data_IF_882328668705
#
_entry.id   IF_882328668705
#
_cell.length_a   1.000
_cell.length_b   1.000
_cell.length_c   1.000
_cell.angle_alpha   90.00
_cell.angle_beta   90.00
_cell.angle_gamma   90.00
#
_symmetry.space_group_name_H-M   'P 1'
#
loop_
_entity.id
_entity.type
_entity.pdbx_description
1 polymer ?
#
# COMPACT_ATOMS: atom_id res chain seq x y z
N UNK A 1 15.15 -11.28 -6.10
CA UNK A 1 14.71 -11.04 -5.03
C UNK A 1 13.23 -11.73 -4.81
N UNK A 2 13.49 -12.37 -3.83
CA UNK A 2 12.28 -13.80 -3.56
C UNK A 2 11.49 -12.98 -2.37
N UNK A 3 10.40 -13.91 -1.98
CA UNK A 3 8.90 -12.84 -1.30
C UNK A 3 9.41 -12.95 -0.28
N UNK A 4 10.58 -13.41 0.57
CA UNK A 4 11.12 -13.11 2.06
C UNK A 4 11.77 -11.45 1.89
N UNK A 5 12.68 -11.65 0.89
CA UNK A 5 13.31 -10.03 0.75
C UNK A 5 12.61 -9.07 0.76
N UNK A 6 11.04 -9.51 -0.64
CA UNK A 6 10.06 -8.48 -0.33
C UNK A 6 9.36 -8.28 0.77
N UNK A 7 9.19 -8.85 1.88
CA UNK A 7 8.41 -8.48 3.07
C UNK A 7 9.48 -8.22 3.77
N UNK A 8 10.55 -8.35 4.04
CA UNK A 8 11.54 -8.13 4.87
C UNK A 8 12.10 -6.61 4.81
N UNK A 9 12.10 -6.14 3.47
CA UNK A 9 12.22 -4.66 2.82
C UNK A 9 11.77 -3.70 3.28
N UNK A 10 9.86 -4.23 2.85
CA UNK A 10 8.98 -3.32 3.57
C UNK A 10 8.65 -3.19 4.75
N UNK A 11 8.94 -4.31 5.66
CA UNK A 11 8.70 -3.94 7.12
C UNK A 11 9.68 -3.19 7.50
N UNK A 12 11.02 -3.62 6.92
CA UNK A 12 12.19 -2.73 7.73
C UNK A 12 12.46 -1.29 7.26
N UNK A 13 11.92 -0.89 5.95
CA UNK A 13 11.40 0.33 5.17
C UNK A 13 10.93 1.50 6.06
N UNK A 14 9.71 0.83 6.26
CA UNK A 14 8.61 1.72 7.54
C UNK A 14 8.71 1.36 8.90
N UNK A 15 9.58 0.65 9.06
CA UNK A 15 9.94 0.78 10.94
C UNK A 15 11.29 1.46 11.30
N UNK A 16 11.82 1.57 10.28
CA UNK A 16 13.08 2.91 10.66
C UNK A 16 13.81 3.27 9.80
N UNK A 17 13.95 2.63 8.10
CA UNK A 17 15.07 2.64 7.26
C UNK A 17 14.36 4.09 5.99
N UNK A 18 13.47 4.55 6.45
CA UNK A 18 12.49 5.56 4.92
C UNK A 18 13.28 7.10 5.25
N UNK A 19 13.62 8.05 4.53
CA UNK A 19 14.07 9.51 4.31
C UNK A 19 13.57 10.07 5.13
N UNK A 20 12.40 10.00 5.36
CA UNK A 20 11.59 10.92 6.28
C UNK A 20 11.22 11.10 8.00
N UNK A 21 12.20 9.56 8.01
CA UNK A 21 12.57 9.21 9.79
C UNK A 21 11.11 9.18 10.31
N UNK A 22 9.79 8.49 9.49
CA UNK A 22 8.24 8.24 9.82
C UNK A 22 8.48 6.59 10.23
N UNK A 23 8.67 6.43 11.55
CA UNK A 23 8.68 5.42 12.23
C UNK A 23 7.02 4.81 11.96
N UNK A 24 6.98 3.40 11.71
CA UNK A 24 5.72 2.79 11.76
C UNK A 24 5.50 1.40 12.66
N UNK A 25 4.77 1.05 14.18
CA UNK A 25 4.70 0.04 14.05
C UNK A 25 4.73 -1.23 13.46
N UNK A 26 5.20 -2.40 13.84
CA UNK A 26 5.23 -3.90 12.45
C UNK A 26 4.20 -4.30 13.40
N UNK A 27 2.80 -4.25 12.57
CA UNK A 27 2.02 -5.27 13.10
C UNK A 27 1.34 -6.54 12.35
N UNK A 28 1.64 -7.65 13.42
CA UNK A 28 1.82 -9.23 12.81
C UNK A 28 0.45 -9.20 11.85
N UNK A 29 0.76 -10.32 10.69
CA UNK A 29 -0.53 -10.56 10.12
C UNK A 29 -1.32 -11.24 11.02
N UNK A 30 -3.22 -10.93 10.90
CA UNK A 30 -4.13 -11.04 11.67
C UNK A 30 -4.45 -12.07 11.18
N UNK A 31 -5.33 -13.08 12.00
CA UNK A 31 -6.25 -14.29 11.44
C UNK A 31 -6.73 -14.38 10.12
N UNK A 32 -6.60 -14.80 9.14
CA UNK A 32 -7.39 -15.03 7.86
C UNK A 32 -9.20 -14.64 8.30
N UNK A 33 -9.55 -15.81 9.28
CA UNK A 33 -11.04 -15.74 9.58
C UNK A 33 -11.01 -14.02 10.12
N UNK A 34 -12.03 -13.43 9.32
CA UNK A 34 -12.05 -12.02 9.56
C UNK A 34 -12.91 -11.82 11.46
N UNK A 35 -12.97 -10.61 11.81
CA UNK A 35 -13.55 -9.87 12.47
C UNK A 35 -14.84 -8.90 12.21
N UNK A 36 -14.91 -8.47 10.98
CA UNK A 36 -15.69 -7.89 10.30
C UNK A 36 -17.12 -8.81 9.92
N UNK A 37 -18.06 -8.65 10.91
CA UNK A 37 -19.56 -9.62 10.88
C UNK A 37 -19.62 -9.66 8.77
N UNK A 38 -19.29 -9.03 8.29
CA UNK A 38 -19.47 -8.47 7.02
C UNK A 38 -18.95 -9.37 6.27
N UNK A 39 -17.56 -10.19 6.41
CA UNK A 39 -16.88 -10.60 5.72
C UNK A 39 -16.13 -11.94 6.21
N UNK A 40 -16.19 -13.09 5.80
CA UNK A 40 -16.29 -14.46 5.89
C UNK A 40 -14.26 -14.66 6.40
N UNK A 41 -13.86 -14.12 4.96
CA UNK A 41 -12.09 -13.91 5.14
C UNK A 41 -11.45 -12.66 4.84
N UNK A 42 -10.40 -12.41 5.55
CA UNK A 42 -9.93 -11.09 5.37
C UNK A 42 -8.91 -11.14 3.78
N UNK A 43 -9.76 -10.53 3.11
CA UNK A 43 -9.57 -9.99 1.90
C UNK A 43 -8.63 -8.93 0.91
N UNK A 44 -8.08 -8.34 2.05
CA UNK A 44 -7.15 -6.97 1.95
C UNK A 44 -6.77 -6.60 3.04
N UNK A 45 -5.66 -6.01 3.40
CA UNK A 45 -4.52 -5.88 4.51
C UNK A 45 -4.90 -4.74 5.31
N UNK A 46 -5.91 -4.15 4.80
CA UNK A 46 -6.83 -2.58 5.61
C UNK A 46 -7.61 -3.17 6.66
N UNK A 47 -8.52 -4.54 6.23
CA UNK A 47 -9.16 -5.14 7.04
C UNK A 47 -9.46 -5.03 8.12
N UNK A 48 -7.82 -5.56 9.04
CA UNK A 48 -8.15 -5.65 10.67
C UNK A 48 -7.63 -4.42 10.93
N UNK A 49 -7.03 -3.05 10.12
CA UNK A 49 -7.64 -1.68 10.45
C UNK A 49 -9.08 -0.41 10.38
N UNK A 50 -9.97 -1.29 9.51
CA UNK A 50 -11.25 -0.98 9.19
C UNK A 50 -11.54 -0.06 10.45
N UNK A 51 -11.49 -0.97 11.89
CA UNK A 51 -12.39 -0.04 13.32
C UNK A 51 -11.59 1.27 13.40
N UNK A 52 -10.06 0.75 12.90
CA UNK A 52 -9.65 2.60 13.52
C UNK A 52 -9.86 3.29 12.41
N UNK A 53 -9.65 3.02 11.12
CA UNK A 53 -10.17 4.18 10.33
C UNK A 53 -11.92 4.79 10.02
N UNK A 54 -12.87 3.79 10.85
CA UNK A 54 -14.43 4.16 10.68
C UNK A 54 -14.37 4.96 12.62
N UNK A 55 -12.60 5.00 13.36
CA UNK A 55 -13.27 5.62 14.79
C UNK A 55 -13.77 4.82 15.59
N UNK A 56 -14.14 3.94 15.39
CA UNK A 56 -14.98 2.68 16.19
C UNK A 56 -13.73 2.61 17.50
N UNK A 57 -12.92 2.20 17.22
CA UNK A 57 -12.02 1.99 18.42
C UNK A 57 -10.60 2.99 17.85
N UNK A 58 -9.90 3.48 19.25
CA UNK A 58 -8.49 4.52 18.97
C UNK A 58 -7.12 3.69 18.31
N UNK A 59 -6.64 3.92 17.58
CA UNK A 59 -5.54 2.92 17.60
C UNK A 59 -4.20 3.18 18.71
N UNK A 60 -3.74 2.53 19.02
CA UNK A 60 -2.74 2.52 20.20
C UNK A 60 -1.31 3.00 19.32
N UNK A 61 -1.02 3.21 18.13
CA UNK A 61 -0.39 3.33 17.11
C UNK A 61 -0.51 4.70 16.24
N UNK A 62 0.57 5.87 15.78
CA UNK A 62 -0.01 7.08 14.89
C UNK A 62 0.09 6.12 13.65
N UNK A 63 1.25 5.37 13.15
CA UNK A 63 1.43 4.40 11.80
C UNK A 63 1.63 3.01 12.55
N UNK A 64 1.08 2.35 11.10
CA UNK A 64 1.32 1.01 10.91
C UNK A 64 2.30 0.18 9.61
N UNK A 65 2.40 -0.52 9.91
CA UNK A 65 2.80 -1.66 8.59
C UNK A 65 3.10 -2.63 8.96
N UNK A 66 2.12 -3.53 8.08
CA UNK A 66 2.33 -4.72 7.79
C UNK A 66 2.37 -5.76 6.71
N UNK A 67 2.37 -6.89 6.56
CA UNK A 67 2.21 -8.13 5.47
C UNK A 67 1.15 -9.10 5.63
N UNK A 68 -0.30 -8.57 5.39
CA UNK A 68 -1.41 -9.42 5.67
C UNK A 68 -1.32 -10.88 5.00
N UNK A 69 -1.92 -11.77 5.09
CA UNK A 69 -2.03 -12.88 4.46
C UNK A 69 -3.52 -12.49 4.50
N UNK A 70 -4.00 -12.65 3.20
CA UNK A 70 -5.02 -12.46 2.27
C UNK A 70 -5.67 -13.86 1.51
N UNK A 71 -7.08 -14.20 1.55
CA UNK A 71 -8.07 -14.84 0.70
C UNK A 71 -9.05 -14.42 -0.16
N UNK A 72 -8.87 -14.18 -1.46
CA UNK A 72 -9.72 -13.39 -2.27
C UNK A 72 -10.48 -14.51 -3.35
N UNK A 73 -11.50 -15.65 -2.47
CA UNK A 73 -12.25 -16.67 -3.60
C UNK A 73 -13.20 -16.05 -4.88
N UNK A 74 -13.46 -14.72 -5.30
CA UNK A 74 -14.10 -14.60 -5.99
C UNK A 74 -13.11 -14.13 -7.36
N UNK A 75 -11.94 -14.12 -7.04
CA UNK A 75 -11.13 -13.90 -8.18
C UNK A 75 -10.34 -15.44 -8.80
N UNK A 76 -11.21 -16.49 -8.49
CA UNK A 76 -10.58 -17.75 -8.16
C UNK A 76 -10.79 -18.52 -10.14
N UNK A 77 -11.67 -17.72 -10.94
CA UNK A 77 -11.81 -17.87 -12.35
C UNK A 77 -10.82 -17.24 -13.18
N UNK A 78 -10.11 -16.22 -12.71
CA UNK A 78 -8.72 -15.88 -13.14
C UNK A 78 -7.54 -16.45 -12.78
N UNK A 79 -7.67 -17.10 -11.94
CA UNK A 79 -6.53 -17.76 -10.79
C UNK A 79 -6.18 -18.78 -12.26
N UNK A 80 -4.09 -18.64 -12.72
CA UNK A 80 -3.82 -19.26 -13.97
C UNK A 80 -4.57 -19.17 -15.19
N UNK A 81 -5.55 -17.85 -15.35
CA UNK A 81 -5.51 -17.53 -16.50
C UNK A 81 -4.49 -16.37 -16.83
N UNK A 82 -4.60 -15.55 -16.01
CA UNK A 82 -4.03 -14.27 -15.88
C UNK A 82 -2.36 -14.25 -15.02
N UNK A 83 -0.93 -13.62 -15.52
CA UNK A 83 -0.22 -13.53 -13.82
C UNK A 83 -0.04 -12.60 -12.76
N UNK A 84 -1.40 -12.44 -12.60
CA UNK A 84 -1.72 -11.77 -11.84
C UNK A 84 -2.16 -11.85 -10.33
N UNK A 85 -3.42 -13.04 -10.81
CA UNK A 85 -4.31 -13.21 -9.73
C UNK A 85 -4.32 -14.71 -9.03
N UNK A 86 -4.12 -14.16 -8.10
CA UNK A 86 -4.02 -15.60 -6.92
C UNK A 86 -4.98 -15.61 -5.55
N UNK A 87 -5.79 -16.86 -5.35
CA UNK A 87 -6.48 -16.56 -4.76
C UNK A 87 -6.07 -16.72 -2.63
N UNK A 88 -4.51 -17.15 -2.70
CA UNK A 88 -4.20 -16.85 -1.62
C UNK A 88 -2.99 -15.52 -1.79
N UNK A 89 -2.38 -14.61 -0.65
CA UNK A 89 -1.54 -13.94 -1.16
C UNK A 89 -0.99 -13.02 0.11
N UNK A 90 -0.34 -12.60 -0.17
CA UNK A 90 0.49 -11.39 1.00
C UNK A 90 0.32 -10.06 0.26
N UNK A 91 -0.51 -9.13 1.23
CA UNK A 91 -0.65 -7.65 0.85
C UNK A 91 0.47 -7.23 2.16
N UNK A 92 1.24 -6.41 1.41
CA UNK A 92 2.31 -5.40 1.84
C UNK A 92 1.08 -4.23 1.93
N UNK A 93 1.12 -3.37 3.45
CA UNK A 93 0.84 -2.38 3.93
C UNK A 93 1.42 -1.61 4.81
N UNK A 94 1.29 -0.27 4.88
CA UNK A 94 1.23 1.03 5.55
C UNK A 94 0.10 1.59 5.77
N UNK A 95 -0.12 2.11 7.04
CA UNK A 95 -1.37 3.20 7.22
C UNK A 95 -0.55 4.35 8.32
N UNK A 96 -1.29 5.09 7.98
CA UNK A 96 -1.48 6.52 8.97
C UNK A 96 -2.54 7.11 9.41
N UNK A 97 -2.92 6.85 10.70
CA UNK A 97 -3.86 7.50 11.38
C UNK A 97 -3.74 8.80 12.24
N UNK A 98 -4.48 9.63 11.09
CA UNK A 98 -4.41 11.19 11.62
C UNK A 98 -2.50 11.43 11.47
N UNK A 99 -2.19 10.98 10.57
CA UNK A 99 -0.46 11.65 11.44
C UNK A 99 -0.11 12.61 9.85
N UNK A 100 0.53 11.26 8.44
CA UNK A 100 0.66 11.47 7.16
C UNK A 100 -0.17 11.52 6.47
N UNK A 101 -0.34 11.82 5.05
CA UNK A 101 -1.56 12.35 4.28
C UNK A 101 -0.88 12.20 3.11
N UNK A 102 -1.38 12.35 1.73
CA UNK A 102 -1.42 12.59 0.33
C UNK A 102 0.16 12.41 0.70
N UNK A 103 0.99 13.79 0.72
CA UNK A 103 2.86 14.25 0.59
C UNK A 103 3.41 13.40 1.29
N UNK A 104 3.67 12.51 2.87
CA UNK A 104 4.15 11.58 3.54
C UNK A 104 4.23 10.17 2.50
N UNK A 105 2.93 10.34 1.88
CA UNK A 105 2.47 8.75 1.18
C UNK A 105 2.89 8.16 0.05
N UNK A 106 3.13 9.49 -0.92
CA UNK A 106 3.40 9.43 -1.92
C UNK A 106 5.09 9.29 -1.97
N UNK A 107 5.77 10.46 -1.12
CA UNK A 107 7.03 10.45 -0.99
C UNK A 107 8.11 8.96 -0.40
N UNK A 108 7.06 8.93 0.55
CA UNK A 108 7.50 7.30 0.98
C UNK A 108 7.66 5.65 -0.01
N UNK A 109 6.36 6.13 -0.61
CA UNK A 109 6.03 5.08 -1.66
C UNK A 109 6.92 5.07 -2.89
N UNK A 110 7.28 6.19 -3.62
CA UNK A 110 8.52 6.53 -4.29
C UNK A 110 9.69 6.06 -4.06
N UNK A 111 9.93 6.25 -3.03
CA UNK A 111 11.08 6.09 -2.46
C UNK A 111 11.82 4.53 -2.11
N UNK A 112 10.66 3.87 -1.88
CA UNK A 112 10.63 2.32 -1.29
C UNK A 112 10.83 2.42 -3.02
N UNK A 113 10.33 2.08 -3.84
CA UNK A 113 10.00 1.41 -4.88
C UNK A 113 11.50 1.59 -5.96
N UNK A 114 11.94 3.15 -6.08
CA UNK A 114 13.06 3.43 -6.90
C UNK A 114 14.43 3.27 -6.41
N UNK A 115 14.56 3.57 -4.75
CA UNK A 115 16.07 3.52 -3.89
C UNK A 115 16.56 2.09 -4.79
N UNK A 116 17.63 2.01 -4.70
CA UNK A 116 18.84 0.96 -5.17
C UNK A 116 18.50 -0.88 -4.04
N UNK A 117 18.30 -1.35 -4.81
CA UNK A 117 18.02 -2.87 -3.25
C UNK A 117 19.16 -3.26 -2.88
N UNK A 118 20.58 -2.19 -3.24
CA UNK A 118 22.01 -2.34 -2.17
C UNK A 118 21.09 -1.18 -1.21
N UNK A 119 20.80 -0.22 -1.28
CA UNK A 119 20.09 0.31 0.02
C UNK A 119 18.88 0.13 0.63
N UNK A 120 18.10 -0.72 0.29
CA UNK A 120 16.74 -1.56 0.76
C UNK A 120 15.88 -0.97 0.47
N UNK A 121 15.73 -0.33 -0.94
CA UNK A 121 14.36 -0.45 -2.16
C UNK A 121 14.33 -1.23 -2.83
N UNK A 122 13.22 -1.19 -4.12
CA UNK A 122 13.26 -1.93 -5.05
C UNK A 122 13.95 -1.91 -6.48
N UNK A 123 14.22 -0.97 -6.49
CA UNK A 123 15.31 -0.89 -7.47
C UNK A 123 14.26 -0.34 -8.51
N UNK A 124 12.93 -0.03 -8.57
CA UNK A 124 12.53 -0.16 -9.82
C UNK A 124 13.15 1.07 -10.75
N UNK A 125 13.20 1.02 -11.84
CA UNK A 125 13.44 2.28 -13.19
C UNK A 125 12.08 3.41 -13.14
N UNK A 126 12.30 3.97 -12.79
CA UNK A 126 11.36 5.51 -12.19
C UNK A 126 11.12 5.30 -14.08
N UNK A 127 11.19 5.83 -15.51
CA UNK A 127 11.13 5.88 -16.41
C UNK A 127 9.93 4.49 -16.83
N UNK A 128 9.87 3.52 -15.95
CA UNK A 128 8.89 2.23 -16.41
C UNK A 128 7.89 2.51 -15.27
N UNK A 129 7.69 3.29 -14.52
CA UNK A 129 6.58 3.25 -13.40
C UNK A 129 5.31 4.38 -13.95
N UNK A 130 4.43 4.62 -13.85
CA UNK A 130 3.09 5.41 -13.94
C UNK A 130 2.61 5.50 -13.27
N UNK A 131 1.59 6.57 -13.14
CA UNK A 131 1.03 6.76 -11.83
C UNK A 131 -0.37 7.27 -12.05
N UNK A 132 -0.93 6.67 -11.14
CA UNK A 132 -3.02 6.98 -11.22
C UNK A 132 -3.27 8.17 -9.75
N UNK A 133 -4.18 8.64 -10.46
CA UNK A 133 -4.78 9.51 -9.18
C UNK A 133 -6.48 9.89 -9.82
N UNK A 134 -7.34 10.29 -8.92
CA UNK A 134 -7.93 10.62 -8.80
C UNK A 134 -8.39 11.82 -10.00
N UNK A 135 -9.74 11.74 -10.91
CA UNK A 135 -9.93 12.33 -12.16
C UNK A 135 -9.79 14.08 -11.23
N UNK A 136 -10.21 14.21 -9.93
CA UNK A 136 -10.59 15.53 -9.50
C UNK A 136 -9.72 15.61 -8.43
N UNK A 137 -8.76 14.62 -8.06
CA UNK A 137 -7.04 14.77 -7.04
C UNK A 137 -5.98 15.89 -7.78
N UNK A 138 -6.62 16.98 -7.97
CA UNK A 138 -4.96 17.88 -8.31
C UNK A 138 -4.43 17.90 -6.92
N UNK A 139 -4.12 17.48 -6.04
CA UNK A 139 -3.14 17.84 -4.88
C UNK A 139 -2.50 16.81 -5.00
N UNK A 140 -3.05 15.35 -5.13
CA UNK A 140 -2.06 14.20 -5.51
C UNK A 140 -1.44 14.60 -6.81
N UNK A 141 -1.86 14.57 -7.59
CA UNK A 141 -1.06 15.09 -9.46
C UNK A 141 -0.11 16.19 -9.01
N UNK A 142 -0.05 16.92 -8.44
CA UNK A 142 0.96 18.02 -8.19
C UNK A 142 2.37 17.90 -7.38
N UNK A 143 1.90 16.78 -6.25
CA UNK A 143 2.87 16.26 -5.17
C UNK A 143 3.50 15.06 -5.98
N UNK A 144 3.05 14.44 -7.28
CA UNK A 144 3.74 13.45 -7.75
C UNK A 144 4.65 14.26 -8.57
N UNK A 145 3.91 15.40 -9.63
CA UNK A 145 4.81 16.29 -10.57
C UNK A 145 5.47 16.84 -9.86
N UNK A 146 5.13 17.99 -9.02
CA UNK A 146 6.23 19.16 -8.63
C UNK A 146 7.38 18.76 -7.20
N UNK A 147 6.68 17.56 -6.67
CA UNK A 147 7.68 17.19 -5.08
C UNK A 147 8.55 16.09 -5.86
N UNK A 148 7.87 14.91 -6.73
CA UNK A 148 8.82 13.39 -6.79
C UNK A 148 9.31 13.78 -7.88
N UNK A 149 8.56 14.32 -9.01
CA UNK A 149 9.49 14.57 -10.54
C UNK A 149 9.08 13.80 -11.46
N UNK A 150 7.91 13.40 -11.13
CA UNK A 150 6.45 12.18 -12.20
C UNK A 150 6.47 13.04 -13.32
N UNK A 151 7.33 13.12 -14.71
CA UNK A 151 6.58 13.57 -15.72
C UNK A 151 4.88 13.75 -16.19
N UNK A 152 4.30 14.60 -16.46
CA UNK A 152 2.72 14.76 -16.31
C UNK A 152 2.40 13.37 -17.39
N UNK A 153 2.95 13.13 -18.37
CA UNK A 153 2.55 12.54 -19.56
C UNK A 153 2.54 10.70 -18.43
N UNK A 154 3.03 10.88 -17.71
CA UNK A 154 3.08 9.17 -16.69
C UNK A 154 1.90 9.37 -15.59
N UNK A 155 1.32 10.49 -15.09
CA UNK A 155 0.56 10.93 -14.48
C UNK A 155 -1.01 10.66 -15.14
N UNK A 156 -1.62 9.50 -14.69
CA UNK A 156 -3.01 9.15 -15.42
C UNK A 156 -4.13 9.69 -14.26
N UNK A 157 -4.73 10.52 -15.05
CA UNK A 157 -6.44 10.55 -14.08
C UNK A 157 -7.50 9.44 -14.67
N UNK A 158 -8.33 8.79 -13.85
CA UNK A 158 -8.85 7.89 -13.73
C UNK A 158 -10.44 8.25 -12.74
N UNK A 159 -11.43 7.93 -12.66
CA UNK A 159 -12.22 7.94 -12.74
C UNK A 159 -12.90 6.52 -11.50
N UNK A 160 -14.09 6.86 -10.76
CA UNK A 160 -14.82 5.73 -10.45
C UNK A 160 -14.25 4.21 -10.13
N UNK A 161 -14.39 4.15 -11.36
CA UNK A 161 -13.86 2.16 -11.96
C UNK A 161 -12.76 2.17 -11.58
N UNK A 162 -11.68 3.18 -11.71
CA UNK A 162 -10.40 2.67 -11.90
C UNK A 162 -9.25 3.04 -10.88
N UNK A 163 -9.64 4.16 -10.10
CA UNK A 163 -8.83 4.34 -9.12
C UNK A 163 -9.82 5.10 -7.79
N UNK A 164 -10.61 4.49 -7.43
CA UNK A 164 -11.72 4.57 -6.14
C UNK A 164 -12.08 3.59 -5.94
N UNK A 165 -11.85 3.29 -4.15
CA UNK A 165 -12.46 2.53 -3.40
C UNK A 165 -12.70 2.80 -2.15
N UNK A 166 -13.99 1.98 -2.24
CA UNK A 166 -14.90 2.24 -0.96
C UNK A 166 -15.11 0.91 0.06
N UNK A 167 -14.73 1.19 1.00
CA UNK A 167 -14.84 0.81 2.42
C UNK A 167 -16.57 0.07 2.66
#
# INVERSE_FOLDING_TARGET
>A
MDSADIRSRWLDFFESKNSLKLSHTVVPSASLIASDPNLLLVNAGMVPFKPFFLGEVKPPYKRATSVQKCVRTLDIDEVGKTTRHASFFQMCGNFSFGDYFKEGAIALAWELLTKSTSDGGYGFSEDKLWVTVYEDDDEAADIWHKQVGVPKNRIQRRGMADNFWSM
#
